data_IF_778859411346
#
_entry.id   IF_778859411346
#
_cell.length_a   1.000
_cell.length_b   1.000
_cell.length_c   1.000
_cell.angle_alpha   90.00
_cell.angle_beta   90.00
_cell.angle_gamma   90.00
#
_symmetry.space_group_name_H-M   'P 1'
#
loop_
_entity.id
_entity.type
_entity.pdbx_description
1 polymer ?
#
# COMPACT_ATOMS: atom_id res chain seq x y z
N UNK A 1 -12.06 -7.76 -21.47
CA UNK A 1 -13.64 -7.38 -21.64
C UNK A 1 -14.44 -6.50 -21.57
N UNK A 2 -14.82 -6.11 -22.07
CA UNK A 2 -15.86 -4.69 -21.63
C UNK A 2 -17.18 -5.40 -22.01
N UNK A 3 -18.28 -5.17 -20.82
CA UNK A 3 -19.96 -5.32 -21.80
C UNK A 3 -20.44 -4.47 -21.95
N UNK A 4 -21.39 -4.03 -23.25
CA UNK A 4 -21.49 -3.57 -23.92
C UNK A 4 -22.68 -3.97 -24.80
N UNK A 5 -23.97 -3.77 -24.12
CA UNK A 5 -25.19 -3.99 -24.89
C UNK A 5 -25.78 -5.35 -24.47
N UNK A 6 -25.24 -6.00 -23.19
CA UNK A 6 -25.21 -7.20 -22.72
C UNK A 6 -24.34 -8.22 -23.25
N UNK A 7 -23.71 -8.03 -24.26
CA UNK A 7 -22.38 -8.36 -25.28
C UNK A 7 -21.25 -8.01 -24.09
N UNK A 8 -20.07 -9.30 -24.62
CA UNK A 8 -19.04 -9.07 -24.53
C UNK A 8 -18.42 -8.45 -25.60
N UNK A 9 -17.33 -7.22 -25.18
CA UNK A 9 -16.54 -6.55 -26.37
C UNK A 9 -15.00 -6.53 -26.07
N UNK A 10 -13.89 -6.66 -27.17
CA UNK A 10 -13.14 -5.98 -26.73
C UNK A 10 -12.60 -4.80 -26.32
N UNK A 11 -11.90 -3.98 -25.19
CA UNK A 11 -11.86 -2.95 -24.96
C UNK A 11 -11.61 -1.79 -25.66
N UNK A 12 -10.51 -2.77 -26.65
CA UNK A 12 -10.60 -1.92 -28.20
C UNK A 12 -11.53 -1.23 -29.01
N UNK A 13 -12.84 -2.08 -29.11
CA UNK A 13 -13.43 -1.98 -29.85
C UNK A 13 -14.95 -1.10 -28.88
N UNK A 14 -15.32 -1.51 -27.87
CA UNK A 14 -16.41 -0.71 -26.90
C UNK A 14 -16.82 0.85 -26.71
N UNK A 15 -17.84 1.30 -27.26
CA UNK A 15 -17.72 2.76 -27.44
C UNK A 15 -18.07 3.20 -25.30
N UNK A 16 -18.95 2.53 -25.29
CA UNK A 16 -19.55 2.59 -23.59
C UNK A 16 -19.63 1.31 -23.19
N UNK A 17 -19.47 1.37 -21.71
CA UNK A 17 -19.21 -0.22 -21.19
C UNK A 17 -20.28 0.09 -19.89
N UNK A 18 -21.01 -0.97 -19.52
CA UNK A 18 -21.86 -1.44 -18.25
C UNK A 18 -20.81 -1.64 -17.52
N UNK A 19 -21.44 -0.62 -16.03
CA UNK A 19 -20.40 -0.46 -15.39
C UNK A 19 -20.83 -1.71 -14.04
N UNK A 20 -22.50 -1.83 -13.99
CA UNK A 20 -22.72 -2.09 -12.79
C UNK A 20 -23.78 -3.36 -13.46
N UNK A 21 -23.13 -4.59 -13.72
CA UNK A 21 -23.42 -5.53 -14.51
C UNK A 21 -23.17 -7.14 -13.53
N UNK A 22 -23.95 -8.14 -13.51
CA UNK A 22 -24.02 -9.14 -13.38
C UNK A 22 -24.98 -10.28 -14.32
N UNK A 23 -23.69 -11.11 -14.89
CA UNK A 23 -24.31 -11.91 -16.02
C UNK A 23 -24.04 -13.13 -16.57
N UNK A 24 -24.31 -14.07 -17.26
CA UNK A 24 -23.40 -15.17 -17.90
C UNK A 24 -23.04 -15.33 -18.99
N UNK A 25 -22.08 -15.52 -19.18
CA UNK A 25 -20.86 -15.43 -20.52
C UNK A 25 -20.86 -17.26 -20.48
N UNK A 26 -21.06 -17.66 -22.24
CA UNK A 26 -20.57 -18.45 -21.80
C UNK A 26 -21.23 -19.76 -20.71
N UNK A 27 -22.23 -19.45 -19.93
CA UNK A 27 -22.24 -20.63 -18.76
C UNK A 27 -21.44 -20.50 -18.11
N UNK A 28 -20.63 -19.46 -17.80
CA UNK A 28 -19.89 -18.91 -16.90
C UNK A 28 -20.47 -17.54 -15.79
N UNK A 29 -20.87 -17.65 -14.57
CA UNK A 29 -21.32 -16.24 -13.91
C UNK A 29 -19.91 -15.84 -14.16
N UNK A 30 -20.04 -13.92 -14.14
CA UNK A 30 -19.62 -12.90 -14.13
C UNK A 30 -20.19 -11.76 -13.68
N UNK A 31 -19.29 -10.99 -12.93
CA UNK A 31 -19.55 -9.18 -12.27
C UNK A 31 -18.37 -8.60 -12.71
N UNK A 32 -18.98 -7.41 -13.27
CA UNK A 32 -18.23 -5.79 -13.27
C UNK A 32 -17.25 -6.00 -11.99
N UNK A 33 -16.16 -5.21 -11.82
CA UNK A 33 -15.53 -5.01 -11.04
C UNK A 33 -16.30 -3.83 -10.46
N UNK A 34 -16.78 -3.07 -10.96
CA UNK A 34 -17.84 -1.86 -9.94
C UNK A 34 -18.82 -2.86 -9.26
N UNK A 35 -19.99 -3.77 -10.17
CA UNK A 35 -20.51 -4.30 -9.30
C UNK A 35 -19.73 -5.33 -8.19
N UNK A 36 -18.80 -5.66 -8.53
CA UNK A 36 -18.60 -6.32 -6.81
C UNK A 36 -18.03 -5.34 -5.71
N UNK A 37 -17.02 -4.38 -6.27
CA UNK A 37 -17.38 -3.14 -5.63
C UNK A 37 -18.65 -2.54 -4.82
N UNK A 38 -19.91 -2.50 -5.64
CA UNK A 38 -21.34 -2.26 -5.01
C UNK A 38 -21.30 -3.06 -3.85
N UNK A 39 -21.30 -4.05 -4.72
CA UNK A 39 -22.14 -5.59 -3.29
C UNK A 39 -21.05 -5.06 -2.30
N UNK A 40 -19.53 -4.70 -1.97
CA UNK A 40 -19.15 -4.80 -1.11
C UNK A 40 -19.75 -3.79 -0.34
N UNK A 41 -19.83 -2.53 -0.70
CA UNK A 41 -19.77 -1.31 0.07
C UNK A 41 -21.62 -1.40 0.66
N UNK A 42 -22.13 -2.09 -0.19
CA UNK A 42 -23.68 -1.70 0.32
C UNK A 42 -23.98 -3.81 1.10
N UNK A 43 -22.88 -3.92 1.73
CA UNK A 43 -23.13 -5.04 2.31
C UNK A 43 -23.31 -4.77 3.87
N UNK A 44 -23.00 -3.57 4.52
CA UNK A 44 -23.96 -2.72 5.65
C UNK A 44 -24.82 -2.00 5.27
N UNK A 45 -25.68 -1.17 6.34
CA UNK A 45 -26.06 -0.16 6.35
C UNK A 45 -25.63 1.19 6.50
N UNK A 46 -26.14 2.35 6.07
CA UNK A 46 -25.23 3.32 6.92
C UNK A 46 -25.37 3.82 7.74
N UNK A 47 -26.56 3.54 8.92
CA UNK A 47 -26.69 3.15 10.42
C UNK A 47 -25.71 2.53 10.85
N UNK A 48 -25.17 1.15 10.28
CA UNK A 48 -24.13 -0.10 11.02
C UNK A 48 -23.06 0.59 10.24
N UNK A 49 -22.49 1.57 9.56
CA UNK A 49 -21.47 2.15 9.24
C UNK A 49 -20.85 3.26 10.03
N UNK A 50 -21.88 4.41 10.53
CA UNK A 50 -22.13 5.34 11.03
C UNK A 50 -21.86 4.66 12.65
N UNK A 51 -22.26 3.86 12.93
CA UNK A 51 -22.37 3.21 14.62
C UNK A 51 -20.73 2.47 14.84
N UNK A 52 -19.85 1.97 13.62
CA UNK A 52 -18.83 1.36 13.62
C UNK A 52 -17.80 2.31 13.45
N UNK A 53 -17.93 3.86 12.63
CA UNK A 53 -16.70 4.79 12.58
C UNK A 53 -17.35 5.59 14.35
N UNK A 54 -18.33 5.62 15.21
CA UNK A 54 -18.83 6.46 15.78
C UNK A 54 -19.01 7.82 15.61
N UNK A 55 -19.63 8.07 14.17
CA UNK A 55 -20.00 9.28 13.14
C UNK A 55 -21.60 9.42 13.48
N UNK A 56 -22.65 10.05 13.35
CA UNK A 56 -23.66 10.83 13.19
C UNK A 56 -23.80 10.22 11.71
N UNK A 57 -24.89 9.31 11.37
CA UNK A 57 -25.65 9.46 9.82
C UNK A 57 -25.94 10.75 9.20
N UNK A 58 -26.01 11.38 9.91
CA UNK A 58 -26.69 12.71 9.03
C UNK A 58 -25.37 13.27 9.06
N UNK A 59 -24.39 13.64 9.60
CA UNK A 59 -23.16 14.07 9.17
C UNK A 59 -22.49 13.21 7.89
N UNK A 60 -22.65 12.05 8.37
CA UNK A 60 -21.91 11.03 6.85
C UNK A 60 -22.65 11.51 5.71
N UNK A 61 -23.99 11.61 6.03
CA UNK A 61 -24.96 12.04 4.65
C UNK A 61 -24.37 13.32 4.05
N UNK A 62 -24.54 14.90 5.22
CA UNK A 62 -24.40 15.80 4.68
C UNK A 62 -22.82 16.06 4.15
N UNK A 63 -21.98 15.36 4.30
CA UNK A 63 -20.63 15.29 3.94
C UNK A 63 -20.37 15.00 2.67
N UNK A 64 -21.12 13.60 2.60
CA UNK A 64 -21.39 13.14 1.03
C UNK A 64 -22.00 13.70 0.31
N UNK A 65 -23.29 14.57 0.28
CA UNK A 65 -23.72 15.49 -0.68
C UNK A 65 -22.79 17.14 -0.53
N UNK A 66 -22.60 17.56 0.21
CA UNK A 66 -21.15 18.38 -0.21
C UNK A 66 -20.16 18.08 -0.90
N UNK A 67 -19.58 17.13 -0.83
CA UNK A 67 -18.64 16.21 -1.70
C UNK A 67 -18.98 16.00 -2.92
N UNK A 68 -19.97 15.60 -3.34
CA UNK A 68 -20.27 15.40 -4.70
C UNK A 68 -21.18 16.36 -5.67
N UNK A 69 -21.38 17.72 -4.83
CA UNK A 69 -22.08 18.87 -5.24
C UNK A 69 -21.24 19.50 -6.28
N UNK A 70 -19.93 19.50 -5.88
CA UNK A 70 -18.68 20.29 -6.72
C UNK A 70 -18.49 19.54 -7.94
N UNK A 71 -18.68 18.47 -8.41
CA UNK A 71 -18.73 17.94 -9.46
C UNK A 71 -17.34 17.41 -9.43
N UNK A 72 -16.03 17.01 -10.48
CA UNK A 72 -14.86 16.64 -10.50
C UNK A 72 -13.66 17.88 -9.33
N UNK A 73 -14.83 18.74 -8.63
CA UNK A 73 -13.68 19.50 -8.35
C UNK A 73 -13.55 20.43 -6.49
N UNK A 74 -13.03 18.74 -5.73
CA UNK A 74 -13.49 18.02 -4.82
C UNK A 74 -11.83 17.57 -4.73
N UNK A 75 -11.31 17.29 -3.83
CA UNK A 75 -9.96 16.15 -3.99
C UNK A 75 -10.32 16.00 -2.39
N UNK A 76 -9.83 14.42 -1.75
CA UNK A 76 -9.15 13.91 -0.53
C UNK A 76 -7.93 13.85 -0.73
N UNK A 77 -7.19 14.70 0.00
CA UNK A 77 -5.53 14.12 0.45
C UNK A 77 -5.89 13.18 1.84
N UNK A 78 -5.34 12.01 1.55
CA UNK A 78 -5.20 10.93 3.12
C UNK A 78 -3.69 11.25 2.71
N UNK A 79 -3.09 11.29 4.42
CA UNK A 79 -1.65 11.34 4.56
C UNK A 79 -1.48 9.94 5.29
N UNK A 80 -0.22 10.12 6.37
CA UNK A 80 0.14 9.13 7.53
C UNK A 80 -1.38 8.53 8.31
N UNK A 81 -2.30 9.78 9.03
CA UNK A 81 -3.49 9.27 10.11
C UNK A 81 -3.91 7.55 9.48
N UNK A 82 -4.99 7.95 8.09
CA UNK A 82 -5.23 6.53 8.17
C UNK A 82 -4.23 5.49 7.39
N UNK A 83 -2.93 5.70 7.00
CA UNK A 83 -2.17 4.76 6.60
C UNK A 83 -1.15 4.20 7.60
N UNK A 84 -1.19 4.49 8.63
CA UNK A 84 0.27 4.09 9.36
C UNK A 84 -0.49 3.12 10.39
N UNK A 85 -2.01 2.35 10.32
CA UNK A 85 -2.43 1.18 11.38
C UNK A 85 -2.45 0.22 10.22
N UNK A 86 -2.87 -1.01 11.34
CA UNK A 86 -3.05 -2.26 10.27
C UNK A 86 -3.48 -2.99 9.51
N UNK A 87 -4.84 -2.05 9.15
CA UNK A 87 -5.55 -2.12 8.26
C UNK A 87 -5.22 -0.92 7.23
N UNK A 88 -4.18 0.03 7.48
CA UNK A 88 -4.19 0.93 6.73
C UNK A 88 -4.09 1.06 5.14
N UNK A 89 -3.98 0.31 4.70
CA UNK A 89 -3.97 -0.30 2.71
C UNK A 89 -5.32 0.00 2.46
N UNK A 90 -6.02 -0.67 3.35
CA UNK A 90 -7.36 -0.55 3.08
C UNK A 90 -8.47 0.15 3.30
N UNK A 91 -8.04 1.40 4.46
CA UNK A 91 -8.17 2.59 4.61
C UNK A 91 -8.11 3.54 3.71
N UNK A 92 -6.55 3.71 3.10
CA UNK A 92 -6.18 4.90 2.03
C UNK A 92 -7.35 4.64 1.03
N UNK A 93 -6.80 2.53 0.86
CA UNK A 93 -7.60 2.57 0.01
C UNK A 93 -9.30 2.80 -0.68
N UNK A 94 -10.07 2.87 0.49
CA UNK A 94 -11.47 3.16 0.39
C UNK A 94 -11.45 4.72 0.52
N UNK A 95 -10.59 5.62 0.77
CA UNK A 95 -10.64 7.00 0.98
C UNK A 95 -10.61 7.29 -0.51
N UNK A 96 -9.27 6.78 -1.29
CA UNK A 96 -8.97 6.77 -2.64
C UNK A 96 -10.66 6.53 -3.47
N UNK A 97 -10.72 4.98 -3.18
CA UNK A 97 -12.43 5.32 -4.03
C UNK A 97 -13.10 6.34 -4.28
N UNK A 98 -13.21 6.97 -3.24
CA UNK A 98 -14.05 8.40 -3.40
C UNK A 98 -13.75 9.55 -4.28
N UNK A 99 -12.27 9.48 -4.31
CA UNK A 99 -12.01 10.25 -5.46
C UNK A 99 -11.65 10.05 -7.12
N UNK A 100 -12.01 8.39 -7.09
CA UNK A 100 -12.17 7.78 -8.14
C UNK A 100 -13.72 7.86 -8.61
N UNK A 101 -14.40 7.78 -8.29
CA UNK A 101 -16.28 7.93 -8.01
C UNK A 101 -16.51 9.14 -8.31
N UNK A 102 -16.06 10.19 -7.90
CA UNK A 102 -16.19 11.45 -8.57
C UNK A 102 -15.07 11.88 -9.70
N UNK A 103 -14.33 11.26 -10.65
CA UNK A 103 -13.69 11.32 -11.26
C UNK A 103 -12.87 12.73 -11.89
N UNK A 104 -12.15 12.64 -10.22
CA UNK A 104 -11.54 14.30 -9.89
C UNK A 104 -10.04 13.75 -10.14
N UNK A 105 -9.35 12.60 -10.48
CA UNK A 105 -8.16 12.82 -10.78
C UNK A 105 -7.64 13.25 -12.03
N UNK A 106 -6.60 14.12 -12.07
CA UNK A 106 -6.00 14.72 -13.05
C UNK A 106 -6.97 16.39 -14.00
N UNK A 107 -7.50 16.31 -12.96
CA UNK A 107 -9.06 17.11 -13.05
C UNK A 107 -8.48 18.58 -12.54
N UNK A 108 -8.55 19.98 -13.42
CA UNK A 108 -8.44 21.41 -12.63
C UNK A 108 -9.34 21.43 -11.54
N UNK A 109 -8.60 21.10 -10.32
CA UNK A 109 -9.53 21.63 -8.80
C UNK A 109 -9.62 20.45 -7.99
N UNK A 110 -9.76 19.12 -8.87
CA UNK A 110 -9.29 17.87 -8.02
C UNK A 110 -8.33 17.68 -7.63
N UNK A 111 -7.88 16.25 -8.19
CA UNK A 111 -6.44 15.37 -7.23
C UNK A 111 -5.54 15.31 -8.51
N UNK A 112 -4.35 15.65 -8.21
CA UNK A 112 -3.47 16.00 -9.01
C UNK A 112 -1.89 15.78 -8.33
N UNK A 113 -1.36 14.84 -9.15
CA UNK A 113 0.13 14.84 -8.70
C UNK A 113 0.87 15.73 -9.59
N UNK A 114 1.65 16.38 -8.30
CA UNK A 114 3.00 17.43 -8.32
C UNK A 114 3.86 16.59 -9.18
N UNK A 115 4.07 15.95 -10.29
CA UNK A 115 5.12 15.74 -11.00
C UNK A 115 6.15 16.41 -11.51
N UNK A 116 6.29 17.61 -11.32
CA UNK A 116 7.75 18.10 -11.52
C UNK A 116 9.00 17.87 -10.42
N UNK A 117 9.88 17.08 -10.85
CA UNK A 117 11.27 16.89 -9.88
C UNK A 117 12.20 16.79 -10.87
N UNK A 118 13.31 17.94 -10.07
CA UNK A 118 14.93 17.61 -10.39
C UNK A 118 15.12 16.31 -10.25
N UNK A 119 16.47 15.84 -11.22
CA UNK A 119 16.99 14.68 -10.51
C UNK A 119 18.77 15.09 -9.39
N UNK A 120 18.08 14.87 -8.44
CA UNK A 120 19.15 15.19 -7.08
C UNK A 120 20.34 14.49 -7.40
N UNK A 121 20.47 13.70 -8.30
CA UNK A 121 22.04 12.50 -9.11
C UNK A 121 22.53 13.66 -10.19
N UNK A 122 22.36 14.51 -10.36
CA UNK A 122 22.91 14.93 -11.58
C UNK A 122 23.95 16.20 -11.06
N UNK A 123 24.85 16.56 -11.68
CA UNK A 123 25.40 17.80 -11.29
C UNK A 123 27.01 17.73 -11.03
N UNK A 124 27.85 18.15 -10.71
CA UNK A 124 29.14 18.39 -10.52
C UNK A 124 30.20 17.16 -10.16
N UNK A 125 29.73 16.49 -9.27
CA UNK A 125 29.54 14.74 -8.90
C UNK A 125 29.03 13.91 -9.18
N UNK A 126 30.39 12.89 -9.78
CA UNK A 126 28.99 11.56 -10.07
C UNK A 126 28.82 11.14 -8.25
N UNK A 127 27.42 11.03 -8.29
CA UNK A 127 26.71 10.39 -7.09
C UNK A 127 26.04 8.86 -6.83
N UNK A 128 26.13 8.42 -8.04
CA UNK A 128 25.43 6.89 -8.59
C UNK A 128 26.86 6.06 -8.40
N UNK A 129 27.98 6.12 -8.97
CA UNK A 129 28.86 5.19 -9.72
C UNK A 129 29.78 5.36 -7.89
N UNK A 130 30.15 3.59 -7.58
CA UNK A 130 31.62 3.37 -6.84
C UNK A 130 31.88 2.67 -7.53
N UNK A 131 33.34 3.07 -7.68
CA UNK A 131 34.35 2.15 -8.36
C UNK A 131 34.81 1.10 -7.39
N UNK A 132 34.52 -0.21 -8.18
CA UNK A 132 34.57 -1.10 -7.72
C UNK A 132 33.36 -2.10 -6.89
N UNK A 133 32.58 -0.86 -6.81
CA UNK A 133 31.45 -2.06 -5.68
C UNK A 133 30.81 -3.04 -5.07
N UNK A 134 30.98 -3.14 -4.09
CA UNK A 134 29.81 -4.62 -3.69
C UNK A 134 28.18 -4.79 -4.10
N UNK A 135 28.05 -5.33 -4.98
CA UNK A 135 26.70 -5.85 -5.52
C UNK A 135 25.77 -6.23 -4.20
N UNK A 136 24.74 -5.95 -4.00
CA UNK A 136 24.07 -6.25 -2.92
C UNK A 136 23.47 -7.32 -3.51
N UNK A 137 23.08 -8.34 -2.76
CA UNK A 137 22.69 -10.13 -2.79
C UNK A 137 21.97 -10.45 -1.78
N UNK A 138 21.24 -11.41 -2.06
CA UNK A 138 20.46 -11.78 -0.98
C UNK A 138 18.62 -11.53 -0.79
N UNK A 139 18.10 -12.12 0.27
CA UNK A 139 16.95 -11.97 1.10
C UNK A 139 17.11 -10.40 1.53
N UNK A 140 16.19 -9.35 1.30
CA UNK A 140 16.67 -8.32 2.13
C UNK A 140 16.15 -8.47 3.52
N UNK A 141 16.82 -7.82 4.84
CA UNK A 141 16.77 -8.67 6.03
C UNK A 141 15.00 -8.40 6.93
N UNK A 142 14.26 -7.32 6.41
CA UNK A 142 13.07 -7.41 6.17
C UNK A 142 12.00 -8.15 5.47
N UNK A 143 12.87 -9.00 4.61
CA UNK A 143 11.68 -9.43 3.87
C UNK A 143 10.31 -9.55 2.74
N UNK A 144 10.98 -8.09 2.14
CA UNK A 144 10.32 -7.08 1.56
C UNK A 144 10.46 -7.37 0.37
N UNK A 145 9.64 -7.31 -0.75
CA UNK A 145 9.33 -7.69 -2.52
C UNK A 145 10.00 -8.93 -2.89
N UNK A 146 10.22 -10.00 -1.93
CA UNK A 146 10.17 -11.27 -1.98
C UNK A 146 9.07 -12.01 -1.72
N UNK A 147 8.52 -13.14 -2.68
CA UNK A 147 7.49 -14.44 -2.10
C UNK A 147 8.48 -14.83 -1.41
N UNK A 148 7.84 -15.79 -0.60
CA UNK A 148 8.68 -16.64 0.44
C UNK A 148 8.59 -17.76 -0.33
N UNK A 149 7.79 -18.27 -1.05
CA UNK A 149 8.40 -19.29 -1.63
C UNK A 149 8.73 -19.74 -2.83
N UNK A 150 9.47 -18.74 -3.14
CA UNK A 150 10.18 -18.44 -3.90
C UNK A 150 11.69 -18.56 -3.38
N UNK A 151 11.89 -18.78 -2.15
CA UNK A 151 12.91 -18.73 -1.19
C UNK A 151 13.38 -20.29 -0.62
N UNK A 152 15.09 -20.32 -0.65
CA UNK A 152 15.52 -21.45 -0.01
C UNK A 152 15.23 -21.32 1.81
N UNK A 153 14.72 -20.49 1.90
CA UNK A 153 13.70 -20.67 3.26
C UNK A 153 12.77 -21.07 3.33
N UNK A 154 11.72 -21.27 2.01
CA UNK A 154 10.39 -22.27 1.77
C UNK A 154 11.25 -23.27 1.70
N UNK A 155 11.85 -23.85 0.79
CA UNK A 155 12.63 -25.20 0.10
C UNK A 155 12.84 -25.67 1.36
N UNK A 156 13.56 -25.31 2.25
CA UNK A 156 13.45 -25.95 3.74
C UNK A 156 12.97 -26.14 4.70
N UNK A 157 12.15 -25.17 5.09
CA UNK A 157 10.77 -24.90 6.58
C UNK A 157 9.89 -25.36 5.80
N UNK A 158 8.93 -24.99 4.19
CA UNK A 158 7.73 -24.69 4.62
C UNK A 158 6.43 -24.06 5.20
N UNK A 159 5.66 -24.37 5.03
CA UNK A 159 4.64 -23.18 5.85
C UNK A 159 4.59 -23.74 7.53
N UNK A 160 4.32 -22.76 8.32
CA UNK A 160 4.86 -21.35 8.57
C UNK A 160 5.79 -20.61 8.15
N UNK A 161 5.41 -19.81 7.55
CA UNK A 161 7.03 -18.96 7.65
C UNK A 161 7.07 -18.40 9.08
N UNK A 162 8.60 -18.10 9.82
CA UNK A 162 8.46 -17.99 11.05
C UNK A 162 8.35 -16.06 11.57
N UNK A 163 8.52 -15.40 10.42
CA UNK A 163 7.69 -13.83 10.63
C UNK A 163 7.70 -13.59 9.18
N UNK A 164 6.23 -12.87 9.11
CA UNK A 164 5.58 -11.95 7.79
C UNK A 164 6.76 -11.53 6.96
N UNK A 165 6.18 -11.95 5.52
CA UNK A 165 6.63 -11.57 4.46
C UNK A 165 6.01 -10.51 3.46
N UNK A 166 6.44 -9.35 2.97
CA UNK A 166 5.78 -8.40 2.29
C UNK A 166 5.95 -8.64 1.12
N UNK A 167 5.62 -9.46 0.34
CA UNK A 167 5.97 -9.29 -1.31
C UNK A 167 5.75 -7.98 -1.91
N UNK A 168 5.04 -7.21 -1.41
CA UNK A 168 4.22 -5.59 -1.95
C UNK A 168 4.84 -4.65 -1.14
N UNK A 169 5.57 -5.32 -0.16
CA UNK A 169 5.95 -4.40 0.82
C UNK A 169 7.21 -3.33 0.61
N UNK A 170 7.34 -2.19 0.96
CA UNK A 170 8.70 -1.26 0.52
C UNK A 170 8.96 -0.66 2.64
N UNK A 171 10.36 0.03 2.41
CA UNK A 171 11.01 0.64 3.51
C UNK A 171 10.50 0.26 4.96
N UNK A 172 10.90 -0.85 4.92
CA UNK A 172 10.19 -1.42 6.23
C UNK A 172 11.02 -1.32 7.67
N UNK A 173 11.57 0.30 7.78
CA UNK A 173 12.46 0.13 8.76
C UNK A 173 12.73 0.03 10.23
N UNK A 174 11.44 -0.57 10.54
CA UNK A 174 10.30 -0.74 12.07
C UNK A 174 10.90 -1.80 12.21
N UNK A 175 11.08 -2.88 11.13
CA UNK A 175 11.24 -4.36 10.74
C UNK A 175 13.13 -4.43 11.34
N UNK A 176 13.80 -3.62 10.99
CA UNK A 176 15.19 -4.33 10.58
C UNK A 176 15.81 -4.68 11.92
N UNK A 177 15.76 -3.93 12.66
CA UNK A 177 16.16 -4.45 13.68
C UNK A 177 15.70 -5.71 14.60
N UNK A 178 14.48 -5.42 14.71
CA UNK A 178 13.74 -6.63 15.37
C UNK A 178 14.21 -8.30 14.32
N UNK A 179 14.26 -8.17 13.29
CA UNK A 179 14.40 -9.03 12.15
C UNK A 179 15.70 -9.27 12.81
N UNK A 180 16.70 -8.26 12.66
CA UNK A 180 18.63 -9.02 13.01
C UNK A 180 18.69 -9.01 14.36
N UNK A 181 17.66 -9.00 14.95
CA UNK A 181 17.98 -9.48 16.38
C UNK A 181 17.47 -11.30 16.60
N UNK A 182 16.49 -11.63 15.63
CA UNK A 182 15.73 -12.92 15.97
C UNK A 182 16.81 -13.72 14.74
N UNK A 183 17.79 -12.71 14.01
CA UNK A 183 18.19 -13.32 13.01
C UNK A 183 17.65 -14.22 12.11
N UNK A 184 16.20 -13.31 11.16
CA UNK A 184 15.64 -14.18 10.29
C UNK A 184 15.33 -13.09 9.03
N UNK A 185 16.07 -13.24 7.96
CA UNK A 185 16.39 -14.73 7.71
C UNK A 185 18.11 -14.77 7.61
N UNK A 186 18.51 -13.41 8.39
CA UNK A 186 19.83 -13.60 8.93
C UNK A 186 20.26 -12.43 10.36
N UNK A 187 21.02 -12.43 10.73
CA UNK A 187 21.67 -11.04 11.73
C UNK A 187 22.60 -10.34 11.05
N UNK A 188 22.20 -8.83 10.92
CA UNK A 188 23.21 -7.88 10.63
C UNK A 188 24.68 -7.67 11.29
N UNK A 189 25.78 -7.47 10.60
CA UNK A 189 27.01 -6.81 11.58
C UNK A 189 27.17 -5.46 11.44
N UNK A 190 26.63 -4.64 10.33
CA UNK A 190 26.68 -3.60 10.29
C UNK A 190 25.56 -2.75 10.06
N UNK A 191 25.14 -1.50 10.83
CA UNK A 191 24.50 -0.51 10.80
C UNK A 191 24.49 0.99 9.94
N UNK A 192 24.46 0.96 8.90
CA UNK A 192 24.66 2.55 8.54
C UNK A 192 23.28 3.22 9.25
N UNK A 193 23.29 4.03 10.02
CA UNK A 193 22.08 5.46 9.91
C UNK A 193 22.49 6.74 9.23
N UNK A 194 21.74 7.32 8.29
CA UNK A 194 21.95 8.54 7.44
C UNK A 194 20.38 9.78 8.34
N UNK A 195 20.70 10.78 8.86
CA UNK A 195 19.85 11.44 9.28
C UNK A 195 18.25 11.41 9.60
N UNK A 196 18.68 10.13 10.54
CA UNK A 196 17.06 9.19 11.41
C UNK A 196 17.71 9.13 12.61
N UNK A 197 16.85 8.87 13.15
CA UNK A 197 17.12 8.14 14.40
C UNK A 197 15.99 6.63 14.77
N UNK A 198 16.08 5.39 14.75
CA UNK A 198 15.52 4.58 14.74
C UNK A 198 14.76 4.55 16.29
N UNK A 199 15.12 4.61 17.30
CA UNK A 199 15.35 5.05 18.86
C UNK A 199 14.05 6.27 19.06
N UNK A 200 14.30 7.35 18.07
CA UNK A 200 13.15 8.47 18.63
C UNK A 200 12.04 8.33 17.66
N UNK A 201 12.03 7.59 16.57
CA UNK A 201 11.32 7.97 15.11
C UNK A 201 10.56 6.74 14.88
N UNK A 202 11.37 5.39 15.38
CA UNK A 202 10.37 3.89 15.62
C UNK A 202 9.21 4.12 16.58
N UNK A 203 8.33 3.23 16.25
CA UNK A 203 7.46 2.35 17.33
C UNK A 203 8.68 1.59 18.11
N UNK A 204 7.94 1.41 19.32
CA UNK A 204 8.55 0.61 20.07
C UNK A 204 10.34 1.08 20.57
N UNK A 205 10.36 2.51 20.65
CA UNK A 205 11.50 2.54 20.90
C UNK A 205 12.97 2.12 22.11
N UNK A 206 12.37 2.05 23.19
CA UNK A 206 13.04 0.64 23.80
C UNK A 206 13.23 -0.39 23.41
N UNK A 207 12.74 -0.72 23.03
CA UNK A 207 13.19 -2.14 21.81
C UNK A 207 14.22 -1.98 20.69
N UNK A 208 14.37 -0.92 19.57
CA UNK A 208 14.83 -0.48 19.15
C UNK A 208 16.10 -0.06 19.83
N UNK A 209 16.05 0.84 21.36
CA UNK A 209 17.53 0.85 21.56
C UNK A 209 18.18 0.06 22.17
N UNK A 210 17.36 -1.06 22.73
CA UNK A 210 17.96 -2.42 22.92
C UNK A 210 18.12 -3.24 21.87
N UNK A 211 17.96 -3.29 21.02
CA UNK A 211 18.69 -4.21 19.60
C UNK A 211 19.75 -3.26 19.37
N UNK A 212 20.01 -2.10 19.03
CA UNK A 212 20.92 -1.33 18.88
C UNK A 212 22.61 -1.76 19.73
N UNK A 213 22.08 -1.67 20.99
CA UNK A 213 23.26 -2.34 22.02
C UNK A 213 23.54 -3.63 22.02
N UNK A 214 22.49 -4.55 21.44
CA UNK A 214 22.93 -5.98 20.98
C UNK A 214 24.09 -6.23 20.38
N UNK A 215 23.73 -5.15 19.20
CA UNK A 215 24.81 -4.86 17.74
C UNK A 215 25.99 -4.83 18.16
N UNK A 216 26.08 -4.04 19.39
CA UNK A 216 27.95 -3.82 19.81
C UNK A 216 28.53 -5.10 20.70
N UNK A 217 27.25 -5.56 21.33
CA UNK A 217 28.00 -6.92 22.29
C UNK A 217 28.09 -8.04 21.33
N UNK A 218 28.07 -8.29 19.71
CA UNK A 218 28.45 -9.21 18.86
C UNK A 218 30.23 -8.96 18.17
N UNK A 219 30.89 -9.50 19.32
CA UNK A 219 32.58 -9.39 19.29
C UNK A 219 32.79 -10.20 17.81
N UNK A 220 33.28 -9.37 16.81
CA UNK A 220 34.33 -9.94 15.79
C UNK A 220 35.41 -10.83 16.28
#
# INVERSE_FOLDING_TARGET
>A
MIIENGKPVSHAKARNGELDIATTINGIEVKSVFRIFKDRVMEKSIEEYAKQADVPVDQIVQIAREFTSHGKKVGIHSYRGPAMHTNGYYSVRAINMLNHLVGNHDWKGGDTVLGAKYKATEGRYDLVTVPNANKGWGIPVTRHKVPYEKTSLFAKDGYPAKRPWYPFGNKLIHDVLPSSAEGYPYKIRALLINRTSPVMAGPRSEMQAKFIRTLRSWNL
#
